data_IF_925822036522
#
_entry.id   IF_925822036522
#
_cell.length_a   1.000
_cell.length_b   1.000
_cell.length_c   1.000
_cell.angle_alpha   90.00
_cell.angle_beta   90.00
_cell.angle_gamma   90.00
#
_symmetry.space_group_name_H-M   'P 1'
#
loop_
_entity.id
_entity.type
_entity.pdbx_description
1 polymer ?
#
# COMPACT_ATOMS: atom_id res chain seq x y z
N UNK A 1 21.62 21.89 -15.82
CA UNK A 1 20.60 21.78 -15.12
C UNK A 1 20.19 23.00 -14.88
N UNK A 2 18.81 23.02 -15.68
CA UNK A 2 17.66 23.73 -15.61
C UNK A 2 16.90 23.98 -13.91
N UNK A 3 16.69 24.89 -13.70
CA UNK A 3 15.56 25.14 -12.79
C UNK A 3 14.35 24.41 -12.71
N UNK A 4 13.95 24.06 -13.87
CA UNK A 4 12.93 23.44 -14.00
C UNK A 4 12.86 21.77 -13.95
N UNK A 5 13.98 21.04 -13.44
CA UNK A 5 14.53 19.69 -13.02
C UNK A 5 14.33 19.69 -11.39
N UNK A 6 14.21 20.67 -10.53
CA UNK A 6 14.20 20.85 -9.22
C UNK A 6 13.21 20.65 -8.74
N UNK A 7 11.86 20.93 -9.72
CA UNK A 7 10.53 20.91 -8.99
C UNK A 7 9.79 19.63 -9.32
N UNK A 8 10.11 18.78 -10.15
CA UNK A 8 9.99 17.10 -10.16
C UNK A 8 10.20 16.69 -8.74
N UNK A 9 10.39 16.74 -7.85
CA UNK A 9 10.47 16.12 -6.90
C UNK A 9 9.33 16.31 -5.58
N UNK A 10 8.47 17.04 -6.10
CA UNK A 10 7.63 17.43 -5.12
C UNK A 10 6.61 17.08 -4.48
N UNK A 11 6.31 15.88 -4.99
CA UNK A 11 5.15 15.37 -4.45
C UNK A 11 4.99 13.66 -4.86
N UNK A 12 5.40 12.84 -4.00
CA UNK A 12 5.06 11.38 -3.80
C UNK A 12 4.18 10.87 -3.78
N UNK A 13 3.62 9.60 -5.19
CA UNK A 13 2.25 8.97 -5.15
C UNK A 13 2.50 7.52 -4.73
N UNK A 14 1.26 6.98 -4.18
CA UNK A 14 1.16 5.59 -4.21
C UNK A 14 1.13 5.25 -5.02
N UNK A 15 2.03 3.62 -4.91
CA UNK A 15 1.76 2.72 -6.05
C UNK A 15 1.08 2.02 -6.52
N UNK A 16 0.36 2.05 -7.02
CA UNK A 16 -1.15 0.23 -8.08
C UNK A 16 -2.26 0.89 -8.34
N UNK A 17 -2.26 2.38 -8.15
CA UNK A 17 -3.42 3.21 -8.41
C UNK A 17 -3.14 3.64 -9.89
N UNK A 18 -4.86 3.79 -10.64
CA UNK A 18 -4.69 3.92 -11.94
C UNK A 18 -4.70 5.94 -12.05
N UNK A 19 -5.09 6.26 -10.89
CA UNK A 19 -5.24 7.31 -10.91
C UNK A 19 -4.08 8.33 -9.92
N UNK A 20 -3.52 9.12 -9.67
CA UNK A 20 -2.32 10.12 -9.23
C UNK A 20 -3.22 9.88 -7.87
N UNK A 21 -2.31 9.38 -7.19
CA UNK A 21 -2.39 9.33 -5.33
C UNK A 21 -1.75 9.46 -4.76
N UNK A 22 -1.43 11.35 -3.93
CA UNK A 22 -0.78 11.45 -3.22
C UNK A 22 -0.43 10.58 -1.98
N UNK A 23 0.90 10.26 -1.74
CA UNK A 23 0.78 9.31 -0.46
C UNK A 23 0.39 10.46 1.08
N UNK A 24 0.43 11.62 0.73
CA UNK A 24 -0.23 12.44 2.14
C UNK A 24 -1.45 11.77 2.28
N UNK A 25 -1.96 10.86 1.17
CA UNK A 25 -3.48 9.81 1.20
C UNK A 25 -3.92 8.42 1.52
N UNK A 26 -2.14 8.11 2.33
CA UNK A 26 -1.46 7.06 2.80
C UNK A 26 -2.88 6.69 3.90
N UNK A 27 -3.03 7.28 4.69
CA UNK A 27 -4.13 7.11 5.82
C UNK A 27 -5.75 6.55 5.55
N UNK A 28 -6.62 7.79 4.71
CA UNK A 28 -7.50 7.81 3.87
C UNK A 28 -7.36 6.07 2.90
N UNK A 29 -6.33 5.99 2.33
CA UNK A 29 -5.78 4.59 1.82
C UNK A 29 -6.40 3.32 2.48
N UNK A 30 -5.57 3.68 3.40
CA UNK A 30 -5.42 2.53 4.62
C UNK A 30 -6.21 2.60 5.27
N UNK A 31 -7.55 3.37 5.49
CA UNK A 31 -8.41 3.69 6.16
C UNK A 31 -9.76 3.19 5.26
N UNK A 32 -9.46 3.09 3.83
CA UNK A 32 -10.42 2.55 2.72
C UNK A 32 -11.51 4.06 3.12
N UNK A 33 -11.21 5.59 3.41
CA UNK A 33 -11.91 6.54 4.18
C UNK A 33 -11.73 7.68 3.95
N UNK A 34 -11.90 8.16 2.57
CA UNK A 34 -11.48 9.55 1.87
C UNK A 34 -12.92 10.97 2.59
N UNK A 35 -12.74 12.36 3.28
CA UNK A 35 -13.40 12.81 3.68
C UNK A 35 -13.96 13.83 3.25
N UNK A 36 -14.54 15.34 3.67
CA UNK A 36 -14.90 16.30 3.02
C UNK A 36 -13.50 17.28 2.99
N UNK A 37 -13.29 17.36 1.61
CA UNK A 37 -12.48 18.40 1.48
C UNK A 37 -11.09 17.76 0.92
N UNK A 38 -11.50 16.32 0.78
CA UNK A 38 -10.24 15.31 0.01
C UNK A 38 -10.29 16.24 -1.53
N UNK A 39 -9.21 16.44 -2.74
CA UNK A 39 -9.25 16.29 -3.83
C UNK A 39 -8.34 15.35 -4.51
N UNK A 40 -8.73 14.86 -5.40
CA UNK A 40 -8.13 13.92 -6.22
C UNK A 40 -8.07 13.83 -7.31
N UNK A 41 -7.17 13.96 -8.34
CA UNK A 41 -7.10 14.01 -9.41
C UNK A 41 -6.89 12.94 -10.26
N UNK A 42 -7.09 12.99 -11.65
CA UNK A 42 -6.31 11.77 -12.19
C UNK A 42 -5.24 11.55 -12.57
N UNK A 43 -4.67 12.52 -12.91
CA UNK A 43 -3.39 12.78 -13.43
C UNK A 43 -2.03 13.59 -12.08
N UNK A 44 -0.97 13.39 -12.57
CA UNK A 44 0.00 14.19 -11.54
C UNK A 44 -0.34 15.53 -11.82
N UNK A 45 -0.58 16.15 -12.70
CA UNK A 45 0.09 17.25 -13.51
C UNK A 45 -1.43 18.19 -12.50
N UNK A 46 -2.24 17.60 -12.17
CA UNK A 46 -3.13 18.23 -11.48
C UNK A 46 -3.12 18.56 -10.47
N UNK A 47 -1.84 18.16 -9.83
CA UNK A 47 -1.33 18.89 -8.28
C UNK A 47 -0.42 19.45 -8.60
N UNK A 48 -0.53 20.11 -9.86
CA UNK A 48 0.88 21.45 -10.25
C UNK A 48 0.08 22.84 -9.87
N UNK A 49 0.95 23.08 -9.01
CA UNK A 49 0.92 24.68 -8.75
C UNK A 49 -0.12 25.60 -10.18
N UNK A 50 -1.42 26.13 -10.00
CA UNK A 50 -2.32 26.72 -11.27
C UNK A 50 -1.08 28.11 -11.83
N UNK A 51 -0.44 28.01 -12.40
CA UNK A 51 -0.08 29.13 -13.05
C UNK A 51 -1.00 30.26 -13.51
N UNK A 52 -1.59 30.25 -13.55
CA UNK A 52 -2.79 31.45 -13.89
C UNK A 52 -3.91 30.51 -14.81
N UNK A 53 -3.53 29.75 -15.96
CA UNK A 53 -4.00 29.21 -16.84
C UNK A 53 -4.81 27.71 -16.26
N UNK A 54 -6.07 27.26 -16.35
CA UNK A 54 -6.09 25.71 -15.99
C UNK A 54 -6.13 24.95 -17.19
N UNK A 55 -5.01 24.00 -16.56
CA UNK A 55 -4.80 23.11 -17.88
C UNK A 55 -5.89 22.39 -18.81
N UNK A 56 -5.82 22.01 -19.80
CA UNK A 56 -7.15 21.07 -20.74
C UNK A 56 -6.93 19.62 -20.20
N UNK A 57 -8.02 19.15 -19.79
CA UNK A 57 -8.82 17.80 -19.43
C UNK A 57 -7.81 18.12 -17.84
N UNK A 58 -8.15 18.81 -17.08
CA UNK A 58 -7.75 18.86 -15.61
C UNK A 58 -8.91 18.29 -15.30
N UNK A 59 -9.49 17.32 -14.40
CA UNK A 59 -10.66 17.23 -13.64
C UNK A 59 -10.26 16.72 -12.64
N UNK A 60 -10.71 17.09 -10.94
CA UNK A 60 -11.07 17.09 -10.09
C UNK A 60 -12.01 15.63 -9.54
N UNK A 61 -12.04 15.55 -8.55
CA UNK A 61 -13.32 14.94 -7.58
C UNK A 61 -12.71 15.24 -6.42
N UNK A 62 -13.34 16.27 -5.64
CA UNK A 62 -13.72 16.48 -4.25
C UNK A 62 -15.05 16.15 -3.94
N UNK A 63 -14.23 15.84 -2.37
CA UNK A 63 -15.31 15.20 -1.21
C UNK A 63 -15.65 15.75 -0.59
N UNK A 64 -17.30 15.84 -0.76
CA UNK A 64 -18.39 16.70 -0.20
C UNK A 64 -18.91 16.03 1.44
N UNK A 65 -19.12 14.90 1.52
CA UNK A 65 -19.18 13.86 2.34
C UNK A 65 -18.19 12.86 2.31
N UNK A 66 -18.19 12.02 3.67
CA UNK A 66 -18.73 12.17 4.62
C UNK A 66 -17.90 13.54 5.30
N UNK A 67 -18.11 14.50 7.05
CA UNK A 67 -17.48 15.43 7.36
C UNK A 67 -16.64 14.72 7.82
N UNK A 68 -15.09 15.85 8.20
CA UNK A 68 -13.85 15.22 8.92
C UNK A 68 -14.01 14.75 10.30
N UNK A 69 -15.15 15.12 11.16
CA UNK A 69 -15.03 15.17 12.51
C UNK A 69 -16.04 14.10 13.00
N UNK A 70 -16.53 12.79 11.52
CA UNK A 70 -17.35 11.68 11.58
C UNK A 70 -16.66 10.80 11.99
N UNK A 71 -15.53 11.44 12.86
CA UNK A 71 -14.42 9.98 13.02
C UNK A 71 -15.12 8.51 14.48
N UNK A 72 -16.27 8.97 15.18
CA UNK A 72 -16.73 8.34 16.12
C UNK A 72 -17.42 7.52 14.82
N UNK A 73 -17.18 6.28 14.33
CA UNK A 73 -17.61 5.14 14.31
C UNK A 73 -18.89 4.82 15.97
N UNK A 74 -19.82 4.34 15.73
CA UNK A 74 -21.13 4.22 16.88
C UNK A 74 -19.63 2.78 17.54
N UNK A 75 -19.50 3.00 18.60
CA UNK A 75 -19.16 2.22 19.73
C UNK A 75 -19.46 0.69 19.19
N UNK A 76 -20.89 1.02 18.90
CA UNK A 76 -22.14 -0.43 18.72
C UNK A 76 -21.48 -1.11 17.62
N UNK A 77 -20.42 -0.83 16.57
CA UNK A 77 -20.16 -1.61 15.93
C UNK A 77 -18.62 -2.68 16.20
N UNK A 78 -19.02 -4.03 16.60
CA UNK A 78 -18.18 -4.85 16.71
C UNK A 78 -17.75 -5.57 15.50
N UNK A 79 -17.84 -4.82 14.68
CA UNK A 79 -17.70 -5.52 13.12
C UNK A 79 -16.30 -5.09 13.00
N UNK A 80 -16.18 -5.56 11.51
CA UNK A 80 -14.78 -5.67 10.33
C UNK A 80 -14.94 -3.50 9.80
N UNK A 81 -14.11 -3.23 10.75
CA UNK A 81 -14.16 -1.20 10.41
C UNK A 81 -14.05 -0.87 9.19
N UNK A 82 -13.46 -2.16 8.45
CA UNK A 82 -12.71 -1.67 6.87
C UNK A 82 -13.93 -1.67 5.90
N UNK A 83 -14.77 -2.99 6.17
CA UNK A 83 -16.13 -3.32 5.28
C UNK A 83 -17.35 -1.69 5.45
N UNK A 84 -17.32 -1.37 6.56
CA UNK A 84 -18.16 -0.08 7.50
C UNK A 84 -17.48 0.42 6.39
N UNK A 85 -16.55 1.26 6.45
CA UNK A 85 -15.63 2.49 5.48
C UNK A 85 -15.99 2.26 4.11
N UNK A 86 -16.00 0.51 3.69
CA UNK A 86 -15.93 0.45 2.23
C UNK A 86 -17.27 0.84 2.11
N UNK A 87 -18.37 0.21 2.44
CA UNK A 87 -20.19 0.42 2.77
C UNK A 87 -20.37 1.87 2.65
N UNK A 88 -19.49 2.78 3.48
CA UNK A 88 -19.90 4.12 3.70
C UNK A 88 -20.14 5.05 2.73
N UNK A 89 -21.40 5.70 2.61
CA UNK A 89 -21.55 6.89 1.51
C UNK A 89 -20.98 7.67 1.18
N UNK A 90 -21.24 8.42 0.37
CA UNK A 90 -19.84 9.46 0.06
C UNK A 90 -20.44 10.37 -1.10
N UNK A 91 -20.45 11.93 -0.69
CA UNK A 91 -20.88 12.71 -2.06
C UNK A 91 -19.79 13.45 -2.65
N UNK A 92 -19.67 13.22 -4.02
CA UNK A 92 -18.55 13.52 -4.79
C UNK A 92 -19.31 14.73 -5.65
N UNK A 93 -17.92 15.75 -5.92
CA UNK A 93 -18.38 16.84 -6.83
C UNK A 93 -17.19 16.53 -8.05
N UNK A 94 -17.98 16.27 -9.02
CA UNK A 94 -17.11 16.55 -10.03
C UNK A 94 -17.00 17.58 -10.74
N UNK A 95 -15.19 18.15 -10.65
CA UNK A 95 -15.57 19.06 -11.59
C UNK A 95 -14.52 19.06 -12.74
N UNK A 96 -14.71 19.57 -13.82
CA UNK A 96 -14.09 19.95 -15.49
C UNK A 96 -13.80 21.23 -15.18
N UNK A 97 -13.14 21.67 -15.42
CA UNK A 97 -12.72 23.11 -15.20
C UNK A 97 -12.36 24.28 -16.94
N UNK A 98 -12.35 23.26 -17.75
CA UNK A 98 -12.02 24.03 -18.74
C UNK A 98 -13.25 23.46 -19.59
N UNK A 99 -14.50 23.35 -19.39
CA UNK A 99 -15.51 22.44 -19.41
C UNK A 99 -16.52 23.75 -18.95
N UNK A 100 -16.35 24.39 -17.67
CA UNK A 100 -17.28 24.89 -16.59
C UNK A 100 -18.11 23.96 -16.28
N UNK A 101 -18.15 22.82 -16.16
CA UNK A 101 -19.02 21.26 -15.57
C UNK A 101 -18.99 21.58 -14.53
N UNK A 102 -19.66 21.00 -13.52
CA UNK A 102 -19.71 21.06 -12.08
C UNK A 102 -20.63 19.48 -12.17
N UNK A 103 -20.53 18.49 -11.55
CA UNK A 103 -21.65 17.31 -11.69
C UNK A 103 -21.41 16.75 -9.70
N UNK A 104 -22.62 16.75 -8.87
CA UNK A 104 -22.59 16.74 -7.83
C UNK A 104 -23.50 15.01 -7.60
N UNK A 105 -22.91 14.05 -7.19
CA UNK A 105 -23.66 12.89 -6.98
C UNK A 105 -23.36 11.79 -5.82
N UNK A 106 -24.07 11.22 -5.24
CA UNK A 106 -23.61 10.16 -4.05
C UNK A 106 -22.86 8.76 -4.73
N UNK A 107 -22.14 8.45 -3.91
CA UNK A 107 -21.49 6.67 -4.33
C UNK A 107 -21.09 6.20 -2.73
N UNK A 108 -20.05 5.32 -2.55
CA UNK A 108 -19.89 4.87 -1.75
C UNK A 108 -18.33 4.46 -1.62
N UNK A 109 -17.52 4.64 -0.41
CA UNK A 109 -16.26 5.01 -0.34
C UNK A 109 -15.31 3.37 -0.94
N UNK A 110 -16.29 2.20 -1.32
CA UNK A 110 -15.34 1.12 -2.27
C UNK A 110 -15.78 1.74 -4.03
N UNK A 111 -16.95 2.71 -4.29
CA UNK A 111 -17.10 2.53 -5.36
C UNK A 111 -15.43 3.76 -5.63
N UNK A 112 -15.29 4.61 -5.12
CA UNK A 112 -14.34 5.49 -5.15
C UNK A 112 -13.19 5.24 -5.14
N UNK A 113 -12.68 4.11 -4.38
CA UNK A 113 -11.55 3.32 -4.04
C UNK A 113 -11.54 2.75 -5.70
N UNK A 114 -12.13 1.56 -6.25
CA UNK A 114 -12.11 1.28 -7.25
C UNK A 114 -11.91 1.72 -8.14
N UNK A 115 -12.60 3.21 -8.68
CA UNK A 115 -12.64 4.24 -9.73
C UNK A 115 -10.75 4.44 -9.18
N UNK A 116 -10.59 5.05 -8.45
CA UNK A 116 -9.05 5.60 -8.04
C UNK A 116 -7.94 4.17 -8.48
N UNK A 117 -8.40 3.49 -7.93
CA UNK A 117 -7.82 1.94 -8.30
C UNK A 117 -7.35 1.16 -9.56
N UNK A 118 -8.28 1.16 -10.27
CA UNK A 118 -8.68 0.61 -11.37
C UNK A 118 -9.10 1.33 -12.47
N UNK A 119 -9.26 2.84 -12.10
CA UNK A 119 -9.72 3.62 -13.47
C UNK A 119 -11.02 3.50 -14.40
N UNK A 120 -11.68 2.55 -13.00
CA UNK A 120 -13.00 1.97 -14.06
C UNK A 120 -13.94 3.17 -12.95
N UNK A 121 -14.37 4.43 -13.86
CA UNK A 121 -15.06 4.97 -13.66
C UNK A 121 -17.07 4.83 -13.56
N UNK A 122 -16.81 3.91 -14.72
CA UNK A 122 -18.68 3.63 -14.85
C UNK A 122 -19.22 2.82 -13.69
N UNK A 123 -18.66 2.21 -12.67
CA UNK A 123 -18.87 2.02 -11.57
C UNK A 123 -19.14 3.23 -10.37
N UNK A 124 -19.00 4.44 -10.67
CA UNK A 124 -18.76 5.43 -9.55
C UNK A 124 -19.64 5.82 -9.38
N UNK A 125 -21.17 6.00 -10.33
CA UNK A 125 -22.31 6.38 -10.39
C UNK A 125 -23.49 5.43 -9.52
N UNK A 126 -23.06 4.66 -9.07
CA UNK A 126 -23.79 3.72 -8.31
C UNK A 126 -24.36 2.42 -9.27
N UNK A 127 -23.40 2.68 -11.03
CA UNK A 127 -24.36 1.82 -11.67
C UNK A 127 -23.78 -0.33 -11.33
N UNK A 128 -24.34 -0.97 -11.38
CA UNK A 128 -23.73 -2.09 -10.95
C UNK A 128 -23.68 -2.65 -9.48
N UNK A 129 -23.23 -3.73 -9.03
CA UNK A 129 -23.55 -4.71 -7.89
C UNK A 129 -22.06 -3.44 -6.91
N UNK A 130 -21.78 -3.71 -5.89
CA UNK A 130 -21.10 -3.00 -4.94
C UNK A 130 -19.93 -3.85 -5.00
N UNK A 131 -18.42 -2.70 -5.55
CA UNK A 131 -17.31 -3.88 -5.55
C UNK A 131 -16.79 -4.73 -4.11
N UNK A 132 -15.88 -5.66 -4.25
CA UNK A 132 -16.10 -6.65 -2.87
C UNK A 132 -14.68 -5.97 -2.54
N UNK A 133 -14.26 -6.19 -1.35
CA UNK A 133 -13.63 -5.52 -0.53
C UNK A 133 -12.57 -6.19 -1.35
N UNK A 134 -10.83 -5.26 -1.01
CA UNK A 134 -9.81 -5.96 -1.58
C UNK A 134 -9.17 -6.96 -0.43
N UNK A 135 -8.20 -7.88 -0.77
CA UNK A 135 -7.70 -9.15 -0.10
C UNK A 135 -6.59 -7.86 0.87
N UNK A 136 -7.06 -8.92 1.83
CA UNK A 136 -5.97 -8.01 3.36
C UNK A 136 -4.04 -8.05 3.38
N UNK A 137 -3.69 -7.41 4.06
CA UNK A 137 -2.18 -8.10 4.32
C UNK A 137 -1.84 -9.04 5.07
N UNK A 138 -3.34 -9.35 5.84
CA UNK A 138 -3.16 -10.90 6.41
C UNK A 138 -3.13 -11.89 5.85
N UNK A 139 -3.85 -11.57 4.80
CA UNK A 139 -4.39 -12.68 3.73
C UNK A 139 -3.55 -13.12 3.00
N UNK A 140 -2.72 -11.86 2.43
CA UNK A 140 -1.20 -11.99 1.81
C UNK A 140 -0.30 -12.66 2.67
N UNK A 141 -0.25 -12.15 3.73
CA UNK A 141 0.78 -12.84 4.72
C UNK A 141 1.19 -14.35 5.10
N UNK A 142 -0.76 -14.74 4.72
CA UNK A 142 -1.03 -16.11 4.81
C UNK A 142 -0.56 -16.81 4.02
N UNK A 143 -0.61 -16.80 2.87
CA UNK A 143 -0.43 -17.34 1.49
C UNK A 143 0.72 -17.37 1.33
N UNK A 144 1.77 -16.44 1.85
CA UNK A 144 3.46 -15.98 1.84
C UNK A 144 3.87 -17.15 2.63
N UNK A 145 3.22 -17.70 3.64
CA UNK A 145 3.42 -18.55 4.77
C UNK A 145 3.36 -19.90 4.29
N UNK A 146 1.76 -19.47 3.67
CA UNK A 146 1.69 -21.60 3.61
C UNK A 146 2.69 -21.83 2.21
N UNK A 147 3.18 -21.07 1.53
CA UNK A 147 4.12 -21.12 0.17
C UNK A 147 3.22 -21.40 -0.94
N UNK A 148 2.10 -20.61 -1.13
CA UNK A 148 0.71 -20.27 -2.66
C UNK A 148 1.54 -19.12 -3.30
N UNK A 149 2.80 -18.75 -2.71
CA UNK A 149 3.34 -17.46 -3.25
C UNK A 149 4.63 -18.10 -4.45
N UNK A 150 4.59 -17.23 -5.58
CA UNK A 150 6.27 -17.77 -6.23
C UNK A 150 7.12 -17.23 -5.67
N UNK A 151 8.40 -17.88 -5.26
CA UNK A 151 9.74 -17.58 -5.05
C UNK A 151 10.77 -17.25 -5.50
N UNK A 152 10.51 -16.31 -6.28
CA UNK A 152 11.95 -16.32 -7.22
C UNK A 152 13.39 -15.71 -6.85
N UNK A 153 13.97 -16.26 -7.47
CA UNK A 153 15.31 -16.65 -6.94
C UNK A 153 16.14 -15.06 -6.92
N UNK A 154 17.16 -15.02 -5.77
CA UNK A 154 17.55 -13.74 -5.85
C UNK A 154 17.82 -12.92 -7.11
N UNK A 155 18.24 -11.92 -7.11
CA UNK A 155 18.34 -11.27 -8.20
C UNK A 155 20.44 -11.73 -8.49
N UNK A 156 21.08 -11.96 -7.18
CA UNK A 156 22.51 -12.04 -7.26
C UNK A 156 22.40 -13.42 -6.32
N UNK A 157 21.99 -14.54 -7.33
CA UNK A 157 22.88 -16.16 -6.50
C UNK A 157 23.77 -16.06 -5.95
N UNK A 158 23.73 -16.79 -4.40
CA UNK A 158 24.62 -16.71 -3.81
C UNK A 158 24.38 -17.37 -2.00
N UNK A 159 25.51 -17.30 -1.42
CA UNK A 159 25.19 -17.99 -0.21
C UNK A 159 24.56 -16.68 1.11
N UNK A 160 23.44 -17.23 1.74
CA UNK A 160 23.12 -15.88 2.68
C UNK A 160 21.77 -16.62 3.47
N UNK A 161 21.17 -15.44 3.28
CA UNK A 161 19.82 -15.63 3.71
C UNK A 161 18.73 -14.36 2.77
N UNK A 162 17.58 -14.85 3.02
CA UNK A 162 16.65 -14.13 2.75
C UNK A 162 15.22 -13.64 3.83
N UNK A 163 14.78 -12.92 4.02
CA UNK A 163 13.63 -12.73 4.60
C UNK A 163 12.39 -12.29 3.54
N UNK A 164 11.12 -12.91 4.01
CA UNK A 164 10.35 -12.16 2.99
C UNK A 164 9.22 -11.59 4.02
N UNK A 165 8.72 -10.60 3.59
CA UNK A 165 7.32 -10.58 4.38
C UNK A 165 6.21 -9.09 3.78
N UNK A 166 5.02 -9.73 4.64
CA UNK A 166 4.38 -8.12 3.89
C UNK A 166 4.25 -6.83 4.30
N UNK A 167 4.18 -5.82 3.50
CA UNK A 167 4.40 -4.18 4.00
C UNK A 167 2.74 -3.62 2.94
N UNK A 168 2.27 -2.74 3.93
CA UNK A 168 1.04 -2.16 3.25
C UNK A 168 2.12 -0.70 3.29
N UNK A 169 2.04 -0.32 1.92
CA UNK A 169 2.55 1.20 1.75
C UNK A 169 1.78 2.26 2.01
N UNK A 170 0.67 1.89 2.23
CA UNK A 170 -0.43 2.97 3.19
C UNK A 170 -0.20 3.02 4.39
N UNK A 171 -0.21 2.24 5.17
CA UNK A 171 -0.07 2.01 6.60
C UNK A 171 1.10 2.61 7.31
N UNK A 172 0.70 3.59 8.09
CA UNK A 172 2.28 4.01 9.02
C UNK A 172 3.08 3.06 9.82
N UNK A 173 1.58 1.94 10.47
CA UNK A 173 2.40 1.08 11.17
C UNK A 173 3.17 0.28 10.44
N UNK A 174 2.87 -0.08 9.66
CA UNK A 174 3.57 -1.66 8.69
C UNK A 174 4.82 -1.04 7.83
N UNK A 175 4.71 0.30 7.13
CA UNK A 175 5.99 1.25 6.92
C UNK A 175 6.81 1.69 7.96
N UNK A 176 7.05 1.75 9.26
CA UNK A 176 7.23 1.67 10.72
C UNK A 176 8.32 0.08 10.73
N UNK A 177 7.47 -0.69 11.19
CA UNK A 177 7.76 -1.92 10.93
C UNK A 177 8.72 -2.41 10.02
N UNK A 178 8.33 -2.00 8.54
CA UNK A 178 9.19 -2.26 7.82
C UNK A 178 10.59 -1.60 7.89
N UNK A 179 10.81 -0.14 8.30
CA UNK A 179 12.01 0.49 8.41
C UNK A 179 13.01 -0.07 9.86
N UNK A 180 11.74 -0.75 10.55
CA UNK A 180 12.63 -1.58 11.93
C UNK A 180 13.07 -2.24 11.41
N UNK A 181 12.62 -3.26 10.54
CA UNK A 181 13.21 -4.87 9.94
C UNK A 181 14.77 -4.36 9.40
N UNK A 182 14.68 -3.14 8.51
CA UNK A 182 15.58 -2.98 7.40
C UNK A 182 16.60 -2.62 8.42
N UNK A 183 16.75 -1.84 9.36
CA UNK A 183 17.87 -0.66 10.22
C UNK A 183 18.39 -2.31 10.80
N UNK A 184 18.00 -3.14 11.59
CA UNK A 184 17.87 -4.56 12.62
C UNK A 184 18.85 -5.50 11.25
N UNK A 185 18.43 -5.63 9.97
CA UNK A 185 19.09 -6.62 9.36
C UNK A 185 20.14 -5.54 8.71
N UNK A 186 20.34 -3.93 8.49
CA UNK A 186 21.57 -3.31 8.02
C UNK A 186 22.59 -3.66 9.05
N UNK A 187 22.55 -3.52 10.14
CA UNK A 187 23.59 -4.03 11.09
C UNK A 187 24.17 -5.48 11.52
N UNK A 188 23.96 -6.45 10.11
CA UNK A 188 24.37 -7.36 9.76
C UNK A 188 24.87 -6.99 8.83
N UNK A 189 25.43 -6.45 7.81
CA UNK A 189 25.58 -6.12 6.71
C UNK A 189 24.82 -5.41 5.56
N UNK A 190 25.23 -5.73 4.11
CA UNK A 190 24.36 -4.88 2.99
C UNK A 190 23.33 -5.79 2.92
N UNK A 191 22.27 -5.25 2.24
CA UNK A 191 21.30 -6.44 1.74
C UNK A 191 20.74 -5.48 0.57
N UNK A 192 20.30 -6.59 -0.23
CA UNK A 192 19.04 -6.29 -1.53
C UNK A 192 17.76 -6.07 -0.95
N UNK A 193 17.28 -4.76 -1.26
CA UNK A 193 16.00 -4.72 -0.82
C UNK A 193 14.80 -4.88 -2.07
N UNK A 194 13.79 -5.84 -2.17
CA UNK A 194 12.83 -5.37 -3.67
C UNK A 194 11.49 -5.49 -2.89
N UNK A 195 10.86 -4.92 -3.58
CA UNK A 195 9.32 -4.58 -3.21
C UNK A 195 8.50 -5.80 -4.86
N UNK A 196 7.36 -6.82 -4.60
CA UNK A 196 6.98 -7.27 -5.37
C UNK A 196 5.57 -6.85 -5.27
N UNK A 197 4.84 -6.61 -5.92
CA UNK A 197 3.43 -6.45 -6.04
C UNK A 197 2.75 -8.13 -5.79
N UNK A 198 1.69 -7.79 -5.19
CA UNK A 198 1.29 -9.24 -5.20
C UNK A 198 1.17 -10.41 -6.30
N UNK A 199 1.18 -9.57 -7.56
CA UNK A 199 0.77 -10.23 -9.06
C UNK A 199 2.21 -11.14 -9.14
N UNK A 200 3.04 -9.70 -9.27
CA UNK A 200 4.81 -10.26 -8.72
C UNK A 200 5.46 -11.42 -7.96
N UNK A 201 4.67 -11.67 -7.31
CA UNK A 201 4.83 -11.96 -5.69
C UNK A 201 4.18 -13.44 -6.34
N UNK A 202 3.02 -13.88 -7.78
CA UNK A 202 3.40 -15.12 -7.91
C UNK A 202 1.68 -15.20 -6.87
N UNK A 203 0.75 -14.29 -6.55
CA UNK A 203 -0.23 -14.48 -5.74
C UNK A 203 -1.39 -14.92 -6.48
N UNK A 204 -2.30 -16.10 -6.20
CA UNK A 204 -3.09 -16.49 -7.09
C UNK A 204 -3.93 -15.44 -7.04
N UNK A 205 -5.16 -14.98 -8.14
CA UNK A 205 -5.62 -13.30 -8.25
C UNK A 205 -4.97 -12.63 -7.33
N UNK A 206 -3.98 -11.82 -7.69
CA UNK A 206 -3.04 -10.88 -7.14
C UNK A 206 -3.79 -9.67 -7.60
N UNK A 207 -4.56 -9.02 -8.51
CA UNK A 207 -5.28 -8.20 -8.63
C UNK A 207 -6.23 -7.83 -7.45
N UNK A 208 -6.78 -8.85 -6.92
CA UNK A 208 -7.86 -8.74 -6.01
C UNK A 208 -7.35 -8.09 -4.52
N UNK A 209 -6.23 -8.27 -3.84
CA UNK A 209 -5.31 -7.26 -2.80
C UNK A 209 -5.38 -6.48 -3.15
N UNK A 210 -5.10 -5.52 -1.97
CA UNK A 210 -4.61 -4.07 -1.83
C UNK A 210 -4.16 -3.17 -2.54
N UNK A 211 -4.15 -2.37 -3.08
CA UNK A 211 -2.95 -1.62 -4.31
C UNK A 211 -1.99 -1.79 -4.00
N UNK A 212 -1.33 -1.33 -2.72
CA UNK A 212 -0.18 -0.43 -2.02
C UNK A 212 0.22 -2.14 -0.76
N UNK A 213 -0.21 -2.90 -1.11
CA UNK A 213 0.23 -4.59 -0.21
C UNK A 213 1.46 -4.80 -1.24
N UNK A 214 2.42 -4.71 -0.93
CA UNK A 214 3.66 -5.68 -1.09
C UNK A 214 4.03 -7.00 -0.77
N UNK A 215 5.10 -7.94 -1.21
CA UNK A 215 6.12 -9.27 -0.43
C UNK A 215 7.18 -7.88 -0.54
N UNK A 216 7.91 -7.64 0.63
CA UNK A 216 8.98 -7.05 0.49
C UNK A 216 9.85 -7.86 0.93
N UNK A 217 11.07 -8.32 0.06
CA UNK A 217 12.41 -9.30 0.07
C UNK A 217 13.54 -8.52 0.78
N UNK A 218 14.36 -9.21 1.54
CA UNK A 218 15.46 -8.33 2.03
C UNK A 218 16.53 -9.70 1.97
N UNK A 219 17.51 -10.05 0.93
CA UNK A 219 18.42 -10.46 0.67
C UNK A 219 19.66 -10.08 1.56
N UNK A 220 20.49 -10.75 2.37
CA UNK A 220 22.04 -10.94 2.98
C UNK A 220 22.63 -11.89 2.10
N UNK A 221 23.81 -11.19 1.66
CA UNK A 221 24.74 -11.99 1.35
C UNK A 221 26.01 -12.43 2.75
N UNK A 222 26.21 -13.71 2.56
CA UNK A 222 27.19 -14.57 3.50
C UNK A 222 26.78 -13.99 4.94
N UNK A 223 25.26 -13.86 5.15
CA UNK A 223 24.72 -13.60 6.26
C UNK A 223 24.22 -15.20 7.01
N UNK A 224 24.71 -15.66 8.04
CA UNK A 224 23.52 -17.01 8.91
C UNK A 224 22.29 -16.68 8.69
N UNK A 225 21.04 -17.27 8.36
CA UNK A 225 20.00 -17.54 9.05
C UNK A 225 19.97 -17.03 10.67
N UNK A 226 20.49 -17.95 11.50
CA UNK A 226 20.45 -17.62 12.85
C UNK A 226 20.98 -16.75 13.54
N UNK A 227 21.92 -15.39 12.56
CA UNK A 227 22.25 -14.40 13.27
C UNK A 227 20.95 -13.46 12.57
N UNK A 228 20.38 -13.24 11.42
CA UNK A 228 18.92 -12.60 11.09
C UNK A 228 18.04 -13.15 11.85
N UNK A 229 17.38 -14.16 12.49
CA UNK A 229 16.66 -14.63 13.05
C UNK A 229 16.88 -13.89 14.54
N UNK A 230 18.25 -13.86 15.37
CA UNK A 230 18.31 -12.74 16.38
C UNK A 230 17.79 -11.77 16.26
N UNK A 231 18.66 -10.67 14.65
CA UNK A 231 18.29 -9.22 14.70
C UNK A 231 16.86 -9.55 14.42
N UNK A 232 16.32 -9.99 13.71
CA UNK A 232 14.52 -9.86 13.67
C UNK A 232 13.78 -10.05 14.73
N UNK A 233 14.16 -10.85 15.78
CA UNK A 233 13.70 -11.12 17.11
C UNK A 233 13.86 -9.66 18.12
N UNK A 234 14.63 -9.09 17.64
CA UNK A 234 15.03 -7.78 18.80
C UNK A 234 14.22 -6.85 18.69
N UNK A 235 14.00 -6.86 16.86
CA UNK A 235 13.20 -5.72 16.44
C UNK A 235 11.89 -5.63 16.24
N UNK A 236 11.34 -7.23 15.84
CA UNK A 236 9.60 -7.34 16.10
C UNK A 236 9.52 -7.34 17.44
N UNK A 237 9.90 -7.97 18.56
CA UNK A 237 9.92 -8.53 19.94
C UNK A 237 10.20 -6.57 20.92
N UNK A 238 8.94 -6.23 20.77
CA UNK A 238 8.75 -4.81 21.79
C UNK A 238 8.02 -5.42 22.80
N UNK A 239 7.81 -5.90 23.52
CA UNK A 239 7.44 -6.72 24.81
C UNK A 239 8.37 -6.86 25.86
N UNK A 240 8.16 -6.69 26.99
CA UNK A 240 9.05 -6.69 28.41
C UNK A 240 8.50 -8.74 29.28
N UNK A 241 7.80 -9.21 27.96
CA UNK A 241 7.27 -10.68 28.10
C UNK A 241 8.41 -11.68 27.86
N UNK A 242 8.42 -13.14 28.22
CA UNK A 242 9.39 -14.29 27.66
C UNK A 242 9.00 -14.21 26.32
N UNK A 243 10.68 -14.26 26.12
CA UNK A 243 11.06 -14.05 24.55
C UNK A 243 10.91 -15.53 23.52
N UNK A 244 10.83 -16.18 24.71
CA UNK A 244 10.50 -17.46 23.89
C UNK A 244 9.35 -18.21 23.51
N UNK A 245 8.03 -17.13 23.29
CA UNK A 245 6.35 -17.56 22.47
C UNK A 245 6.84 -16.76 21.21
N UNK A 246 7.74 -16.13 21.09
CA UNK A 246 7.88 -14.98 19.81
C UNK A 246 8.73 -15.96 18.85
N UNK A 247 7.74 -15.83 17.52
CA UNK A 247 8.11 -16.25 16.17
C UNK A 247 8.68 -15.69 15.20
N UNK A 248 9.51 -15.32 14.57
CA UNK A 248 9.94 -14.50 12.85
C UNK A 248 8.86 -14.99 12.52
N UNK A 249 8.38 -16.40 12.02
CA UNK A 249 7.58 -17.13 10.98
C UNK A 249 6.58 -15.74 11.20
N UNK A 250 6.01 -15.71 12.56
CA UNK A 250 4.16 -15.06 12.29
C UNK A 250 4.96 -13.83 11.56
N UNK A 251 5.74 -13.29 11.70
CA UNK A 251 5.99 -11.66 10.61
C UNK A 251 6.37 -11.63 9.42
N UNK A 252 7.31 -12.95 8.70
CA UNK A 252 7.50 -13.18 7.61
C UNK A 252 7.92 -14.81 7.34
N UNK A 253 8.82 -14.93 6.33
CA UNK A 253 9.31 -15.68 5.77
C UNK A 253 10.74 -15.81 6.07
N UNK A 254 11.74 -16.96 6.55
CA UNK A 254 13.22 -16.37 6.58
C UNK A 254 13.73 -17.87 5.93
N UNK A 255 14.49 -17.58 5.20
CA UNK A 255 15.09 -19.08 4.26
C UNK A 255 16.92 -18.98 4.51
N UNK A 256 17.13 -19.99 4.10
CA UNK A 256 18.51 -20.09 3.37
C UNK A 256 18.70 -20.27 1.99
N UNK A 257 20.09 -19.42 1.54
CA UNK A 257 20.31 -19.08 0.17
C UNK A 257 21.72 -20.27 0.10
N UNK A 258 21.10 -21.10 -0.99
CA UNK A 258 22.25 -22.00 -1.26
C UNK A 258 23.42 -21.63 -2.36
N UNK A 259 24.37 -21.47 -1.71
CA UNK A 259 25.82 -21.52 -2.63
C UNK A 259 25.38 -22.16 -4.25
N UNK A 260 25.84 -20.94 -5.07
CA UNK A 260 25.74 -21.87 -6.66
C UNK A 260 27.22 -22.35 -6.17
N UNK A 261 26.77 -24.05 -6.60
CA UNK A 261 27.70 -24.71 -6.84
C UNK A 261 27.69 -24.65 -8.90
N UNK A 262 29.22 -23.90 -8.88
CA UNK A 262 29.62 -23.73 -10.33
C UNK A 262 30.08 -25.27 -10.29
N UNK A 263 28.87 -25.42 -11.88
CA UNK A 263 29.27 -26.75 -12.84
C UNK A 263 30.41 -26.63 -13.74
#
# INVERSE_FOLDING_TARGET
MSEESALDDAIAFLPGFAWAVPDAFAPAVSAYRFEQGDVLHRNRRGYDPLSGRIPKGLTALQLRHPPRSARTLPSEYEGDRRLANWQSEVELELVDPAAGNVEVFSSTQGRLFMALWKGHEDGLRGEGDDPPLPRSARELAQSLRDGELDRPGPTRPGPGCRFRFVVDLSSDASRGKSAAIADALAALGRFEARDLDPIAAGARDGGLFHPTLVVRELVLENVAVEAAEAALKRALYVGSGETERFSVSRHGVLEALAPVIAE
#
